data_IF_560282217060
#
_entry.id   IF_560282217060
#
_cell.length_a   1.000
_cell.length_b   1.000
_cell.length_c   1.000
_cell.angle_alpha   90.00
_cell.angle_beta   90.00
_cell.angle_gamma   90.00
#
_symmetry.space_group_name_H-M   'P 1'
#
loop_
_entity.id
_entity.type
_entity.pdbx_description
1 polymer ?
#
# COMPACT_ATOMS: atom_id res chain seq x y z
N UNK A 1 9.02 -12.86 -3.16
CA UNK A 1 8.63 -11.90 -4.45
C UNK A 1 8.01 -12.76 -5.40
N UNK A 2 8.40 -13.33 -6.74
CA UNK A 2 8.39 -13.77 -8.06
C UNK A 2 6.90 -14.41 -7.61
N UNK A 3 6.73 -15.08 -6.86
CA UNK A 3 5.16 -15.47 -6.78
C UNK A 3 4.13 -14.90 -6.41
N UNK A 4 3.98 -13.75 -5.79
CA UNK A 4 3.59 -12.55 -5.87
C UNK A 4 3.16 -11.61 -7.10
N UNK A 5 4.20 -11.78 -7.97
CA UNK A 5 3.97 -11.16 -8.95
C UNK A 5 3.04 -11.52 -10.16
N UNK A 6 3.78 -13.02 -10.00
CA UNK A 6 2.83 -14.08 -10.90
C UNK A 6 1.33 -14.23 -10.30
N UNK A 7 1.12 -13.90 -9.86
CA UNK A 7 -0.54 -14.15 -8.97
C UNK A 7 -0.82 -12.78 -9.50
N UNK A 8 -0.21 -11.37 -9.42
CA UNK A 8 -0.65 -10.05 -9.39
C UNK A 8 -0.76 -10.05 -10.87
N UNK A 9 -0.02 -10.79 -12.00
CA UNK A 9 -0.24 -10.47 -13.58
C UNK A 9 -1.48 -11.71 -13.85
N UNK A 10 -1.79 -12.69 -13.14
CA UNK A 10 -2.89 -13.71 -13.47
C UNK A 10 -4.15 -12.61 -12.91
N UNK A 11 -4.23 -11.86 -11.93
CA UNK A 11 -5.56 -11.64 -11.21
C UNK A 11 -5.88 -9.95 -12.97
N UNK A 12 -4.97 -9.44 -13.14
CA UNK A 12 -4.36 -8.70 -14.13
C UNK A 12 -5.13 -9.09 -15.43
N UNK A 13 -4.84 -10.53 -16.26
CA UNK A 13 -5.23 -11.04 -17.36
C UNK A 13 -6.47 -11.95 -16.84
N UNK A 14 -7.37 -11.84 -15.65
CA UNK A 14 -8.51 -12.17 -15.56
C UNK A 14 -9.64 -10.75 -15.30
N UNK A 15 -8.92 -9.63 -15.45
CA UNK A 15 -9.44 -8.55 -15.27
C UNK A 15 -10.09 -8.26 -13.94
N UNK A 16 -9.00 -8.35 -12.89
CA UNK A 16 -9.48 -8.08 -11.65
C UNK A 16 -9.00 -6.34 -11.57
N UNK A 17 -10.11 -5.53 -10.88
CA UNK A 17 -10.53 -4.39 -10.73
C UNK A 17 -9.10 -3.71 -10.33
N UNK A 18 -8.33 -4.41 -9.21
CA UNK A 18 -7.25 -4.03 -8.47
C UNK A 18 -6.95 -5.13 -7.56
N UNK A 19 -5.74 -4.87 -7.27
CA UNK A 19 -4.99 -5.09 -6.40
C UNK A 19 -4.90 -3.83 -4.95
N UNK A 20 -4.88 -4.82 -3.43
CA UNK A 20 -5.11 -3.62 -2.32
C UNK A 20 -4.16 -4.00 -1.50
N UNK A 21 -3.26 -2.79 -0.84
CA UNK A 21 -2.63 -3.27 -0.08
C UNK A 21 -2.58 -2.62 1.17
N UNK A 22 -1.68 -2.60 2.53
CA UNK A 22 -2.54 -2.58 3.92
C UNK A 22 -1.35 -1.42 4.19
N UNK A 23 -1.60 -0.40 5.21
CA UNK A 23 0.16 0.72 5.47
C UNK A 23 -0.34 -0.22 7.19
N UNK A 24 1.05 -1.14 7.29
CA UNK A 24 1.02 -1.71 8.36
C UNK A 24 2.68 -1.64 8.61
N UNK A 25 3.12 -0.81 9.27
CA UNK A 25 4.39 -0.45 9.97
C UNK A 25 4.93 -1.37 10.62
N UNK A 26 3.92 -1.90 12.03
CA UNK A 26 4.56 -2.84 12.86
C UNK A 26 3.57 -4.25 13.31
N UNK A 27 4.55 -5.36 13.51
CA UNK A 27 3.99 -6.53 13.70
C UNK A 27 3.61 -6.12 15.23
N UNK A 28 1.99 -6.36 15.34
CA UNK A 28 1.54 -6.49 16.60
C UNK A 28 1.23 -8.14 16.83
N UNK A 29 1.16 -8.32 17.84
CA UNK A 29 1.33 -10.36 18.25
C UNK A 29 -0.46 -10.41 18.60
N UNK A 30 -0.93 -9.09 18.73
CA UNK A 30 -2.19 -8.84 19.69
C UNK A 30 -3.34 -9.11 18.64
N UNK A 31 -2.84 -7.97 17.08
CA UNK A 31 -3.66 -7.71 16.21
C UNK A 31 -3.62 -8.60 15.27
N UNK A 32 -3.08 -10.09 15.00
CA UNK A 32 -2.59 -11.04 14.54
C UNK A 32 -2.82 -10.88 12.81
N UNK A 33 -1.68 -9.81 12.38
CA UNK A 33 -2.01 -9.79 10.52
C UNK A 33 -0.68 -8.98 11.33
N UNK A 34 0.08 -8.74 9.88
CA UNK A 34 1.42 -8.05 9.24
C UNK A 34 1.02 -7.25 7.76
N UNK A 35 -0.17 -7.38 7.22
CA UNK A 35 -0.35 -6.48 5.93
C UNK A 35 0.53 -7.46 5.05
N UNK A 36 1.37 -7.15 4.42
CA UNK A 36 2.06 -7.65 3.13
C UNK A 36 3.22 -7.79 3.51
N UNK A 37 3.71 -7.32 4.64
CA UNK A 37 5.06 -7.18 5.18
C UNK A 37 6.13 -6.32 4.55
N UNK A 38 5.56 -5.86 3.38
CA UNK A 38 6.65 -4.89 2.72
C UNK A 38 5.49 -3.49 2.84
N UNK A 39 6.76 -2.27 2.88
CA UNK A 39 5.89 -1.17 2.97
C UNK A 39 4.81 -0.50 2.04
N UNK A 40 3.85 -0.08 1.87
CA UNK A 40 2.69 -0.16 1.04
C UNK A 40 3.48 0.70 -0.25
N UNK A 41 3.53 1.80 -0.02
CA UNK A 41 4.12 2.58 -1.25
C UNK A 41 5.25 2.04 -2.03
N UNK A 42 6.30 1.69 -1.61
CA UNK A 42 7.45 0.91 -1.85
C UNK A 42 6.89 -0.37 -2.69
N UNK A 43 6.07 -1.35 -2.16
CA UNK A 43 5.20 -2.23 -2.64
C UNK A 43 4.57 -2.04 -4.06
N UNK A 44 3.94 -1.18 -3.77
CA UNK A 44 3.10 -0.55 -4.92
C UNK A 44 3.87 0.23 -6.31
N UNK A 45 4.65 0.63 -6.09
CA UNK A 45 6.11 0.71 -6.73
C UNK A 45 6.53 0.02 -7.61
N UNK A 46 6.60 -1.08 -6.94
CA UNK A 46 7.40 -2.54 -7.25
C UNK A 46 6.51 -3.13 -7.98
N UNK A 47 5.11 -3.32 -8.02
CA UNK A 47 4.08 -4.06 -8.59
C UNK A 47 3.64 -2.87 -9.86
N UNK A 48 3.68 -1.49 -9.81
CA UNK A 48 3.64 -0.77 -11.07
C UNK A 48 5.11 -0.83 -12.12
N UNK A 49 5.95 -1.13 -11.96
CA UNK A 49 6.95 -1.45 -12.70
C UNK A 49 6.54 -3.32 -13.36
N UNK A 50 5.30 -3.70 -12.63
CA UNK A 50 5.48 -4.81 -13.10
C UNK A 50 3.79 -5.55 -13.96
N UNK A 51 3.34 -4.51 -13.63
CA UNK A 51 1.52 -4.29 -14.27
C UNK A 51 1.54 -3.60 -15.38
N UNK A 52 0.54 -3.21 -16.22
CA UNK A 52 0.44 -2.40 -17.30
C UNK A 52 -1.34 -1.77 -16.98
N UNK A 53 -1.87 -2.65 -16.27
CA UNK A 53 -3.48 -2.11 -16.57
C UNK A 53 -4.09 -2.40 -15.31
N UNK A 54 -3.65 -3.25 -14.26
CA UNK A 54 -4.32 -3.36 -12.85
C UNK A 54 -4.47 -1.96 -12.38
N UNK A 55 -5.56 -1.96 -11.19
CA UNK A 55 -5.39 -0.39 -10.31
C UNK A 55 -4.34 -0.97 -8.82
N UNK A 56 -3.59 0.07 -8.44
CA UNK A 56 -3.25 -0.15 -7.56
C UNK A 56 -3.57 0.86 -6.04
N UNK A 57 -3.80 -0.32 -4.87
CA UNK A 57 -5.21 1.03 -4.23
C UNK A 57 -3.78 0.45 -3.12
N UNK A 58 -3.96 1.62 -1.97
CA UNK A 58 -4.31 1.49 -0.74
C UNK A 58 -5.43 1.40 -0.18
N UNK A 59 -5.49 0.32 1.26
CA UNK A 59 -6.64 0.18 1.51
C UNK A 59 -6.21 -0.49 3.36
N UNK A 60 -6.10 0.69 3.90
CA UNK A 60 -5.77 1.83 3.62
C UNK A 60 -4.02 2.78 3.95
N UNK A 61 -3.10 3.73 3.01
CA UNK A 61 -2.56 4.59 3.75
C UNK A 61 -3.36 5.14 5.06
N UNK A 62 -2.20 4.98 6.34
CA UNK A 62 -3.10 5.40 7.40
C UNK A 62 -2.12 6.83 7.56
N UNK A 63 -2.91 8.07 7.06
CA UNK A 63 -2.53 9.43 6.99
C UNK A 63 -2.22 10.11 8.08
N UNK A 64 -2.54 9.38 9.56
CA UNK A 64 -1.92 10.02 11.21
C UNK A 64 -0.66 9.79 11.13
N UNK A 65 0.03 8.59 10.51
CA UNK A 65 1.31 8.09 10.95
C UNK A 65 2.25 8.23 10.15
N UNK A 66 1.90 8.98 8.81
CA UNK A 66 2.85 9.46 8.14
C UNK A 66 2.70 11.09 7.45
N UNK A 67 4.14 11.88 7.58
CA UNK A 67 4.32 13.69 7.64
C UNK A 67 2.78 13.50 5.91
N UNK A 68 2.10 14.70 5.84
CA UNK A 68 1.21 14.78 4.79
C UNK A 68 2.15 14.96 3.29
N UNK A 69 3.45 15.75 3.35
CA UNK A 69 4.10 16.18 2.43
C UNK A 69 4.88 14.60 1.53
N UNK A 70 5.24 13.64 2.60
CA UNK A 70 5.68 12.69 2.05
C UNK A 70 4.78 11.56 1.65
N UNK A 71 3.46 11.66 2.49
CA UNK A 71 2.52 10.55 1.85
C UNK A 71 2.16 11.63 0.09
N UNK A 72 2.06 12.88 -0.02
CA UNK A 72 1.64 13.37 -1.15
C UNK A 72 2.83 13.25 -2.43
N UNK A 73 3.61 12.58 -1.98
CA UNK A 73 5.33 12.58 -2.74
C UNK A 73 5.02 11.32 -3.44
N UNK A 74 4.91 10.18 -2.03
CA UNK A 74 5.18 8.87 -2.63
C UNK A 74 3.52 8.63 -3.27
N UNK A 75 2.44 8.99 -3.04
CA UNK A 75 1.37 8.71 -4.03
C UNK A 75 1.79 9.51 -5.26
N UNK A 76 1.88 10.65 -5.79
CA UNK A 76 1.98 11.05 -6.74
C UNK A 76 3.23 10.57 -7.62
N UNK A 77 4.26 9.97 -7.18
CA UNK A 77 4.96 9.41 -7.74
C UNK A 77 4.77 7.66 -8.52
N UNK A 78 3.86 7.17 -7.29
CA UNK A 78 3.05 6.18 -7.67
C UNK A 78 2.50 6.22 -9.07
N UNK A 79 1.44 6.76 -8.77
CA UNK A 79 0.45 7.74 -10.12
C UNK A 79 1.20 7.94 -11.14
N UNK A 80 2.42 8.71 -11.37
CA UNK A 80 3.07 9.05 -12.34
C UNK A 80 3.78 7.67 -13.19
N UNK A 81 4.32 7.18 -12.26
CA UNK A 81 4.98 5.95 -12.47
C UNK A 81 3.78 4.79 -13.17
N UNK A 82 3.10 4.86 -12.46
CA UNK A 82 1.93 3.47 -13.07
C UNK A 82 1.19 4.01 -14.29
N UNK A 83 1.36 5.47 -14.78
CA UNK A 83 0.61 5.82 -15.49
C UNK A 83 -1.39 6.17 -15.66
N UNK A 84 -1.21 6.65 -14.12
CA UNK A 84 -2.31 6.88 -13.48
C UNK A 84 -3.47 6.00 -12.89
N UNK A 85 -2.74 4.66 -12.55
CA UNK A 85 -3.60 3.55 -11.76
C UNK A 85 -3.49 3.44 -10.45
N UNK A 86 -3.13 4.70 -9.74
CA UNK A 86 -2.95 4.69 -7.96
C UNK A 86 -4.29 5.13 -7.90
N UNK A 87 -5.33 4.05 -6.77
CA UNK A 87 -6.21 4.61 -5.65
C UNK A 87 -5.63 5.13 -4.63
N UNK A 88 -5.75 6.09 -3.92
CA UNK A 88 -4.82 6.00 -2.89
C UNK A 88 -6.61 6.22 -1.54
N UNK A 89 -6.58 5.16 -0.90
CA UNK A 89 -7.17 5.33 -0.12
C UNK A 89 -6.59 5.38 1.33
N UNK A 90 -7.35 6.09 1.90
CA UNK A 90 -7.22 6.97 3.08
C UNK A 90 -8.01 6.86 4.52
N UNK A 91 -7.18 6.44 5.72
CA UNK A 91 -8.08 6.26 6.97
C UNK A 91 -7.04 6.97 7.98
N UNK A 92 -7.50 6.89 9.47
CA UNK A 92 -6.94 7.68 10.85
C UNK A 92 -5.80 6.46 11.33
N UNK A 93 -6.15 5.14 10.84
CA UNK A 93 -5.78 3.87 11.94
C UNK A 93 -6.18 3.35 12.80
N UNK A 94 -6.22 1.79 13.02
CA UNK A 94 -6.53 0.96 14.19
C UNK A 94 -6.15 0.22 14.89
N UNK A 95 -4.27 0.28 14.57
CA UNK A 95 -3.18 -0.24 15.53
C UNK A 95 -2.85 0.70 16.69
N UNK A 96 -3.37 0.63 18.23
CA UNK A 96 -2.75 1.63 19.06
C UNK A 96 -1.50 1.64 19.26
N UNK A 97 -0.87 0.24 19.29
CA UNK A 97 0.73 0.18 19.36
C UNK A 97 1.19 0.75 18.54
N UNK A 98 1.03 1.52 17.30
CA UNK A 98 1.41 1.91 15.84
C UNK A 98 2.00 3.30 16.59
N UNK A 99 1.00 4.02 17.09
CA UNK A 99 0.31 5.62 17.30
C UNK A 99 1.65 6.22 18.21
N UNK A 100 2.01 5.71 19.29
CA UNK A 100 3.32 5.84 20.08
C UNK A 100 4.45 5.75 19.47
N UNK A 101 4.84 4.62 18.88
CA UNK A 101 5.62 4.71 18.07
C UNK A 101 6.62 5.74 16.85
N UNK A 102 5.08 6.38 16.72
CA UNK A 102 5.14 7.26 15.88
C UNK A 102 5.19 9.10 16.83
N UNK A 103 5.23 8.96 17.75
CA UNK A 103 5.37 10.16 18.75
C UNK A 103 3.73 10.92 18.87
N UNK A 104 2.66 9.88 18.39
CA UNK A 104 1.41 10.16 18.42
C UNK A 104 0.37 9.87 19.24
N UNK A 105 -0.81 11.02 19.91
CA UNK A 105 -1.67 10.21 21.02
C UNK A 105 -2.57 9.40 20.47
#
# INVERSE_FOLDING_TARGET
>A
MQRQVALVKQAEQADFAAVWVRDVPLHDPNFGDVGQVFDPFVYLGYLAACTNKITLATGSAVFTLRHPLDLAKAAASIDQLSGGRLVLGVASGDRPVEFPAYGID
#
